data_IF_170266142265
#
_entry.id   IF_170266142265
#
_cell.length_a   1.000
_cell.length_b   1.000
_cell.length_c   1.000
_cell.angle_alpha   90.00
_cell.angle_beta   90.00
_cell.angle_gamma   90.00
#
_symmetry.space_group_name_H-M   'P 1'
#
loop_
_entity.id
_entity.type
_entity.pdbx_description
1 polymer ?
#
# COMPACT_ATOMS: atom_id res chain seq x y z
N UNK A 1 10.88 48.94 -26.23
CA UNK A 1 11.10 49.23 -27.81
C UNK A 1 11.95 49.87 -27.90
N UNK A 2 13.17 50.23 -28.36
CA UNK A 2 13.67 51.34 -29.30
C UNK A 2 12.82 51.40 -30.88
N UNK A 3 12.67 52.88 -31.12
CA UNK A 3 12.28 52.88 -32.60
C UNK A 3 13.29 52.66 -33.57
N UNK A 4 12.90 52.08 -34.74
CA UNK A 4 14.38 51.05 -35.40
C UNK A 4 14.79 53.02 -36.50
N UNK A 5 16.27 53.28 -36.13
CA UNK A 5 16.73 53.57 -36.60
C UNK A 5 16.36 54.12 -38.15
N UNK A 6 16.30 52.97 -39.22
CA UNK A 6 15.43 53.10 -40.23
C UNK A 6 14.45 52.68 -40.44
N UNK A 7 13.28 53.81 -40.62
CA UNK A 7 11.52 53.32 -41.02
C UNK A 7 11.04 52.70 -41.49
N UNK A 8 12.44 52.75 -43.16
CA UNK A 8 11.82 51.89 -44.40
C UNK A 8 12.26 50.43 -43.98
N UNK A 9 13.37 50.35 -43.47
CA UNK A 9 14.02 48.73 -43.14
C UNK A 9 12.88 47.80 -43.05
N UNK A 10 12.28 46.92 -43.93
CA UNK A 10 11.24 45.79 -43.43
C UNK A 10 12.02 44.56 -42.83
N UNK A 11 12.84 44.71 -42.50
CA UNK A 11 14.05 43.42 -42.31
C UNK A 11 15.39 42.94 -42.93
N UNK A 12 16.38 42.09 -42.38
CA UNK A 12 17.86 41.84 -42.40
C UNK A 12 17.57 40.48 -43.55
N UNK A 13 17.64 40.11 -44.94
CA UNK A 13 18.32 38.71 -45.84
C UNK A 13 19.15 38.27 -45.18
N UNK A 14 19.30 36.93 -44.61
CA UNK A 14 20.49 36.14 -44.62
C UNK A 14 20.27 34.92 -45.74
N UNK A 15 21.40 34.57 -46.63
CA UNK A 15 21.26 33.71 -47.24
C UNK A 15 22.41 32.40 -46.82
N UNK A 16 22.77 31.56 -45.93
CA UNK A 16 23.28 30.65 -45.92
C UNK A 16 23.64 29.49 -46.95
N UNK A 17 24.85 29.75 -47.24
CA UNK A 17 24.98 29.29 -48.86
C UNK A 17 25.79 27.77 -48.14
N UNK A 18 25.57 26.47 -49.16
CA UNK A 18 27.14 25.65 -48.58
C UNK A 18 26.28 24.34 -47.73
N UNK A 19 25.14 24.92 -47.48
CA UNK A 19 24.37 23.36 -46.38
C UNK A 19 23.51 22.56 -47.10
N UNK A 20 24.02 21.73 -47.12
CA UNK A 20 23.06 20.35 -47.43
C UNK A 20 21.65 20.11 -46.30
N UNK A 21 20.45 19.55 -47.62
CA UNK A 21 19.34 19.43 -46.65
C UNK A 21 19.66 18.52 -45.83
N UNK A 22 20.21 17.70 -45.20
CA UNK A 22 20.66 17.12 -43.98
C UNK A 22 20.71 17.56 -42.87
N UNK A 23 21.48 18.68 -42.87
CA UNK A 23 22.08 19.92 -41.98
C UNK A 23 21.16 20.62 -41.45
N UNK A 24 20.01 20.73 -42.34
CA UNK A 24 18.62 21.68 -41.90
C UNK A 24 18.03 20.64 -41.12
N UNK A 25 17.63 19.72 -41.85
CA UNK A 25 16.64 18.57 -40.85
C UNK A 25 17.58 18.46 -39.15
N UNK A 26 18.72 18.45 -39.39
CA UNK A 26 19.08 18.01 -38.41
C UNK A 26 18.96 19.43 -37.30
N UNK A 27 18.95 20.69 -37.90
CA UNK A 27 18.87 21.76 -37.39
C UNK A 27 17.43 21.94 -36.69
N UNK A 28 16.73 21.22 -37.94
CA UNK A 28 15.35 21.59 -37.30
C UNK A 28 14.80 20.84 -35.98
N UNK A 29 15.56 19.88 -36.36
CA UNK A 29 15.41 18.75 -34.59
C UNK A 29 15.72 19.14 -33.60
N UNK A 30 16.30 20.16 -33.50
CA UNK A 30 16.95 20.98 -32.00
C UNK A 30 15.64 21.86 -31.73
N UNK A 31 15.07 21.99 -32.25
CA UNK A 31 13.74 22.75 -32.15
C UNK A 31 12.37 21.81 -31.46
N UNK A 32 11.44 22.35 -30.54
CA UNK A 32 10.69 21.59 -30.27
C UNK A 32 9.35 21.34 -31.12
N UNK A 33 8.90 22.16 -31.84
CA UNK A 33 8.32 22.28 -33.50
C UNK A 33 8.35 21.54 -33.75
N UNK A 34 9.61 20.70 -34.28
CA UNK A 34 10.23 19.71 -35.17
C UNK A 34 10.28 18.29 -34.40
N UNK A 35 10.80 18.47 -33.31
CA UNK A 35 11.12 17.22 -32.71
C UNK A 35 10.02 16.37 -32.49
N UNK A 36 8.59 16.62 -32.52
CA UNK A 36 7.13 15.39 -33.22
C UNK A 36 7.26 14.96 -31.19
N UNK A 37 7.85 15.65 -30.54
CA UNK A 37 7.34 14.96 -28.90
C UNK A 37 6.05 15.81 -28.32
N UNK A 38 5.08 14.76 -27.82
CA UNK A 38 4.19 15.15 -27.11
C UNK A 38 4.02 15.59 -26.12
N UNK A 39 3.41 16.97 -25.71
CA UNK A 39 3.06 17.60 -24.71
C UNK A 39 2.28 16.94 -23.36
N UNK A 40 2.49 15.96 -22.60
CA UNK A 40 1.60 15.24 -21.78
C UNK A 40 1.01 16.37 -20.79
N UNK A 41 1.68 17.48 -20.01
CA UNK A 41 1.05 18.42 -19.47
C UNK A 41 1.64 19.64 -19.65
N UNK A 42 0.68 20.79 -19.31
CA UNK A 42 1.79 22.23 -19.21
C UNK A 42 1.03 22.50 -17.53
N UNK A 43 2.35 23.35 -17.20
CA UNK A 43 2.64 23.63 -15.80
C UNK A 43 3.19 25.78 -15.95
N UNK A 44 3.13 25.98 -15.17
CA UNK A 44 3.59 27.54 -14.67
C UNK A 44 4.94 27.32 -14.68
N UNK A 45 5.84 26.72 -15.20
CA UNK A 45 7.34 26.53 -15.02
C UNK A 45 7.91 26.13 -16.23
N UNK A 46 6.58 25.17 -17.33
CA UNK A 46 7.44 24.58 -18.39
C UNK A 46 6.42 23.71 -18.40
N UNK A 47 6.82 22.33 -19.89
CA UNK A 47 5.80 21.68 -20.47
C UNK A 47 6.50 20.36 -19.61
N UNK A 48 5.87 18.85 -19.59
CA UNK A 48 6.50 17.75 -19.57
C UNK A 48 5.93 17.28 -20.77
N UNK A 49 6.82 16.58 -20.97
CA UNK A 49 6.90 16.16 -22.43
C UNK A 49 7.16 14.35 -22.57
N UNK A 50 6.56 13.76 -23.54
CA UNK A 50 6.53 12.58 -23.74
C UNK A 50 8.20 12.15 -24.43
N UNK A 51 8.89 11.02 -23.52
CA UNK A 51 10.01 10.67 -24.54
C UNK A 51 9.72 9.79 -25.69
N UNK A 52 10.37 10.09 -26.65
CA UNK A 52 9.97 9.19 -28.10
C UNK A 52 11.47 8.34 -27.95
N UNK A 53 10.62 7.38 -28.26
CA UNK A 53 10.28 5.59 -27.95
C UNK A 53 12.11 5.65 -28.95
N UNK A 54 13.60 5.18 -28.28
CA UNK A 54 13.87 4.90 -29.28
C UNK A 54 14.95 6.04 -28.80
N UNK A 55 15.16 7.31 -27.97
CA UNK A 55 15.49 8.30 -28.27
C UNK A 55 16.41 8.51 -26.41
N UNK A 56 17.28 9.77 -26.68
CA UNK A 56 17.35 10.44 -25.41
C UNK A 56 16.52 11.39 -24.66
N UNK A 57 15.94 11.38 -23.37
CA UNK A 57 15.66 12.64 -23.01
C UNK A 57 15.89 14.03 -23.20
N UNK A 58 15.05 14.95 -23.92
CA UNK A 58 15.64 16.73 -24.16
C UNK A 58 15.25 17.17 -23.10
N UNK A 59 15.78 18.00 -23.24
CA UNK A 59 15.30 19.07 -22.17
C UNK A 59 15.90 20.75 -23.31
N UNK A 60 14.41 21.53 -23.17
CA UNK A 60 14.28 22.10 -23.96
C UNK A 60 14.08 23.23 -22.69
N UNK A 61 14.61 24.89 -23.46
CA UNK A 61 14.43 26.21 -22.99
C UNK A 61 13.81 27.01 -23.95
N UNK A 62 12.19 27.39 -24.12
CA UNK A 62 11.62 27.89 -24.63
C UNK A 62 11.95 27.36 -26.21
N UNK A 63 11.67 26.18 -25.99
CA UNK A 63 11.16 25.23 -27.19
C UNK A 63 12.88 24.62 -27.85
N UNK A 64 14.17 25.83 -27.58
CA UNK A 64 15.72 25.03 -28.37
C UNK A 64 16.29 24.05 -26.84
N UNK A 65 16.41 22.73 -27.56
CA UNK A 65 17.13 22.44 -26.79
C UNK A 65 18.42 22.13 -26.47
N UNK A 66 18.74 21.87 -25.52
CA UNK A 66 20.34 22.28 -24.88
C UNK A 66 21.14 21.54 -23.60
N UNK A 67 20.41 19.77 -24.07
CA UNK A 67 20.76 19.24 -23.09
C UNK A 67 19.77 17.88 -23.42
N UNK A 68 20.49 16.48 -23.72
CA UNK A 68 19.98 15.54 -24.04
C UNK A 68 20.81 14.27 -23.03
N UNK A 69 19.71 12.96 -22.15
CA UNK A 69 19.80 12.75 -21.28
C UNK A 69 19.09 11.60 -21.00
N UNK A 70 20.23 10.40 -20.63
CA UNK A 70 19.63 8.81 -21.17
C UNK A 70 18.88 8.52 -20.16
N UNK A 71 18.98 8.55 -18.64
CA UNK A 71 18.55 7.72 -17.93
C UNK A 71 17.03 8.91 -16.81
N UNK A 72 16.58 9.44 -17.78
CA UNK A 72 15.30 10.26 -17.35
C UNK A 72 14.13 9.77 -18.36
N UNK A 73 12.99 9.87 -17.68
CA UNK A 73 11.79 8.70 -17.79
C UNK A 73 10.61 10.03 -18.77
N UNK A 74 11.37 11.35 -18.51
CA UNK A 74 10.24 12.45 -19.26
C UNK A 74 11.39 12.92 -20.37
N UNK A 75 11.00 14.01 -21.26
CA UNK A 75 11.25 15.37 -21.58
C UNK A 75 10.62 16.36 -20.85
N UNK A 76 11.11 17.34 -21.21
CA UNK A 76 11.16 18.62 -20.59
C UNK A 76 11.36 20.12 -21.70
N UNK A 77 9.89 21.17 -21.27
CA UNK A 77 10.33 22.51 -21.95
C UNK A 77 10.20 23.18 -20.99
N UNK A 78 11.34 24.07 -20.54
CA UNK A 78 11.40 24.87 -19.63
C UNK A 78 10.49 26.30 -20.15
N UNK A 79 9.56 26.92 -19.74
CA UNK A 79 9.36 28.08 -20.45
C UNK A 79 9.72 29.10 -19.74
N UNK A 80 9.96 29.11 -17.96
CA UNK A 80 10.47 29.84 -17.20
C UNK A 80 11.23 29.84 -16.49
N UNK A 81 12.57 29.79 -17.76
CA UNK A 81 14.12 29.87 -16.86
C UNK A 81 14.41 30.49 -15.50
N UNK A 82 15.23 29.83 -14.93
CA UNK A 82 15.82 30.71 -13.75
C UNK A 82 17.19 31.48 -14.33
N UNK A 83 17.51 32.48 -13.29
CA UNK A 83 18.63 33.48 -13.48
C UNK A 83 19.76 32.84 -13.88
N UNK A 84 20.07 31.18 -12.88
CA UNK A 84 20.86 30.15 -13.00
C UNK A 84 20.76 29.52 -14.27
N UNK A 85 20.11 29.12 -15.04
CA UNK A 85 19.65 28.67 -16.31
C UNK A 85 20.18 29.64 -17.46
N UNK A 86 19.79 30.89 -17.46
CA UNK A 86 20.10 32.00 -18.47
C UNK A 86 21.57 32.45 -18.25
N UNK A 87 22.27 32.07 -17.29
CA UNK A 87 23.78 32.06 -17.27
C UNK A 87 24.34 31.33 -17.36
N UNK A 88 24.02 29.72 -17.50
CA UNK A 88 25.01 28.55 -17.78
C UNK A 88 24.37 28.38 -19.57
N UNK A 89 23.53 29.37 -19.82
CA UNK A 89 23.49 28.87 -21.56
C UNK A 89 24.10 30.12 -22.19
N UNK A 90 25.40 29.87 -22.14
CA UNK A 90 26.90 30.30 -22.90
C UNK A 90 27.09 30.13 -24.07
N UNK A 91 26.57 30.79 -25.17
CA UNK A 91 26.92 30.99 -26.79
C UNK A 91 28.07 29.88 -27.06
N UNK A 92 28.72 29.66 -26.59
CA UNK A 92 30.03 28.64 -27.07
C UNK A 92 29.63 27.70 -26.47
N UNK A 93 28.62 27.09 -25.58
CA UNK A 93 28.65 25.56 -25.02
C UNK A 93 27.53 25.11 -25.44
N UNK A 94 27.83 23.59 -26.27
CA UNK A 94 26.87 22.76 -26.73
C UNK A 94 25.73 22.22 -25.85
N UNK A 95 26.47 21.91 -24.30
CA UNK A 95 25.36 21.37 -23.49
C UNK A 95 25.19 22.22 -22.26
N UNK A 96 24.35 22.32 -21.43
CA UNK A 96 24.10 22.51 -20.12
C UNK A 96 24.12 21.59 -19.53
N UNK A 97 25.02 22.18 -17.94
CA UNK A 97 24.88 21.24 -17.12
C UNK A 97 23.88 21.12 -16.15
N UNK A 98 23.98 19.43 -15.97
CA UNK A 98 22.60 18.89 -14.62
C UNK A 98 22.77 20.00 -13.80
N UNK A 99 23.02 20.85 -13.00
CA UNK A 99 22.98 21.31 -11.86
C UNK A 99 22.14 22.86 -11.98
N UNK A 100 21.78 23.05 -13.27
CA UNK A 100 21.06 24.28 -13.82
C UNK A 100 20.08 24.35 -14.31
N UNK A 101 19.48 22.97 -14.69
CA UNK A 101 18.29 23.00 -14.93
C UNK A 101 16.93 21.67 -13.94
N UNK A 102 17.97 21.19 -13.01
CA UNK A 102 16.84 20.34 -12.29
C UNK A 102 16.31 20.71 -11.31
N UNK A 103 16.61 21.94 -10.60
CA UNK A 103 15.80 22.74 -9.80
C UNK A 103 14.03 23.27 -10.46
N UNK A 104 14.24 23.01 -11.74
CA UNK A 104 13.27 23.50 -12.84
C UNK A 104 12.50 22.35 -13.05
N UNK A 105 13.13 21.18 -13.36
CA UNK A 105 12.05 19.78 -13.45
C UNK A 105 11.67 19.34 -12.26
N UNK A 106 12.29 19.35 -11.14
CA UNK A 106 12.03 19.25 -9.76
C UNK A 106 10.52 20.27 -9.54
N UNK A 107 10.90 21.34 -10.07
CA UNK A 107 9.35 22.50 -10.26
C UNK A 107 8.33 22.03 -11.10
N UNK A 108 8.42 21.35 -12.10
CA UNK A 108 7.57 21.07 -13.30
C UNK A 108 6.63 19.95 -12.79
N UNK A 109 7.51 18.73 -12.08
CA UNK A 109 7.19 17.51 -11.69
C UNK A 109 6.43 17.86 -10.59
N UNK A 110 6.19 18.56 -9.68
CA UNK A 110 5.98 19.26 -8.31
C UNK A 110 4.48 20.08 -8.86
N UNK A 111 4.09 20.69 -9.59
CA UNK A 111 3.15 21.16 -9.88
C UNK A 111 2.51 20.38 -11.40
N UNK A 112 2.68 19.27 -11.73
CA UNK A 112 1.66 18.59 -12.72
C UNK A 112 0.44 17.98 -11.88
N UNK A 113 -0.52 17.58 -12.42
CA UNK A 113 -1.63 17.00 -11.69
C UNK A 113 -2.85 15.74 -12.49
N UNK A 114 -1.61 15.81 -13.88
CA UNK A 114 -2.41 14.64 -14.70
C UNK A 114 -2.11 13.47 -14.53
N UNK A 115 -3.09 12.46 -14.41
CA UNK A 115 -2.74 11.11 -14.40
C UNK A 115 -1.79 10.18 -14.88
N UNK A 116 -1.71 10.76 -16.17
CA UNK A 116 -0.41 10.44 -17.07
C UNK A 116 0.59 10.29 -16.29
N UNK A 117 1.31 11.48 -15.95
CA UNK A 117 2.56 11.52 -15.04
C UNK A 117 2.46 11.00 -14.29
N UNK A 118 1.50 10.95 -13.05
CA UNK A 118 1.57 10.21 -12.18
C UNK A 118 1.60 7.89 -12.27
N UNK A 119 1.14 7.89 -13.14
CA UNK A 119 0.43 6.55 -13.72
C UNK A 119 2.48 6.03 -14.43
N UNK A 120 2.62 6.43 -15.16
CA UNK A 120 4.00 6.48 -15.45
C UNK A 120 4.97 6.39 -14.54
N UNK A 121 5.33 7.70 -13.82
CA UNK A 121 5.92 7.32 -12.35
C UNK A 121 6.14 6.65 -11.42
N UNK A 122 4.85 5.86 -11.24
CA UNK A 122 4.70 4.66 -10.24
C UNK A 122 4.86 3.41 -10.49
N UNK A 123 4.64 3.57 -12.48
CA UNK A 123 4.95 2.29 -12.97
C UNK A 123 6.76 2.22 -12.90
N UNK A 124 7.25 3.38 -12.60
CA UNK A 124 9.03 3.27 -12.73
C UNK A 124 8.89 3.00 -11.38
N UNK A 125 8.39 3.54 -10.15
CA UNK A 125 8.60 3.03 -9.11
C UNK A 125 8.68 1.77 -8.96
N UNK A 126 7.84 0.38 -9.49
CA UNK A 126 7.84 -0.48 -8.94
C UNK A 126 8.69 -1.21 -10.04
N UNK A 127 9.81 -0.53 -10.92
CA UNK A 127 11.46 -1.13 -11.05
C UNK A 127 12.26 -0.47 -10.65
N UNK A 128 12.35 0.19 -9.76
CA UNK A 128 13.11 0.18 -8.21
C UNK A 128 13.95 -0.70 -7.83
N UNK A 129 13.17 -2.11 -7.52
CA UNK A 129 13.50 -3.45 -7.10
C UNK A 129 14.40 -3.87 -8.17
N UNK A 130 14.04 -3.51 -9.29
CA UNK A 130 14.70 -4.30 -10.56
C UNK A 130 16.47 -3.51 -11.16
N UNK A 131 16.77 -2.33 -10.63
CA UNK A 131 17.68 -1.37 -10.32
C UNK A 131 17.75 -1.05 -11.86
N UNK A 132 16.18 -0.55 -12.70
CA UNK A 132 16.52 -0.22 -13.38
C UNK A 132 15.44 1.15 -13.83
N UNK A 133 15.33 1.88 -12.53
CA UNK A 133 14.91 2.82 -12.40
C UNK A 133 15.06 4.57 -12.85
N UNK A 134 14.70 5.54 -13.04
CA UNK A 134 15.11 6.88 -13.22
C UNK A 134 15.21 7.81 -12.40
N UNK A 135 16.08 8.85 -12.72
CA UNK A 135 16.80 9.71 -12.26
C UNK A 135 15.70 10.89 -11.48
N UNK A 136 14.20 10.60 -12.09
CA UNK A 136 13.50 11.47 -11.47
C UNK A 136 13.19 10.45 -9.78
N UNK A 137 13.26 9.73 -9.48
CA UNK A 137 12.85 9.00 -8.96
C UNK A 137 13.83 9.23 -7.58
N UNK A 138 15.01 9.60 -7.97
CA UNK A 138 15.97 10.10 -6.32
C UNK A 138 15.27 11.26 -5.96
N UNK A 139 14.34 12.10 -6.27
CA UNK A 139 13.81 13.20 -5.54
C UNK A 139 12.16 12.25 -4.82
N UNK A 140 12.46 12.20 -3.53
CA UNK A 140 11.02 11.60 -2.86
C UNK A 140 9.84 12.15 -2.92
N UNK A 141 10.05 13.76 -2.95
CA UNK A 141 9.07 14.72 -2.93
C UNK A 141 7.98 14.92 -4.38
N UNK A 142 8.63 14.07 -5.52
CA UNK A 142 8.29 13.87 -6.61
C UNK A 142 7.47 12.33 -6.48
N UNK A 143 8.13 11.38 -5.96
CA UNK A 143 7.53 10.43 -5.83
C UNK A 143 6.12 10.33 -4.92
N UNK A 144 6.47 10.75 -3.91
CA UNK A 144 5.07 11.41 -2.83
C UNK A 144 4.14 12.34 -3.57
N UNK A 145 4.36 13.24 -4.71
CA UNK A 145 3.66 13.57 -4.89
C UNK A 145 2.81 12.94 -5.74
N UNK A 146 2.94 12.44 -7.25
CA UNK A 146 2.59 10.99 -7.97
C UNK A 146 1.86 10.29 -7.25
N UNK A 147 2.29 9.56 -6.08
CA UNK A 147 1.65 8.34 -5.37
C UNK A 147 0.10 9.56 -4.90
N UNK A 148 0.12 10.58 -4.46
CA UNK A 148 -1.04 11.71 -3.97
C UNK A 148 -2.06 11.95 -5.13
N UNK A 149 -1.38 12.19 -6.18
CA UNK A 149 -2.51 12.29 -7.73
C UNK A 149 -3.40 10.87 -8.10
N UNK A 150 -2.62 9.52 -7.43
CA UNK A 150 -2.88 8.46 -8.20
C UNK A 150 -4.17 7.93 -6.94
N UNK A 151 -3.84 8.08 -5.96
CA UNK A 151 -4.75 8.29 -4.28
C UNK A 151 -6.02 8.58 -4.77
N UNK A 152 -5.98 9.86 -5.00
CA UNK A 152 -7.03 10.63 -5.58
C UNK A 152 -8.28 10.13 -6.53
N UNK A 153 -7.40 9.19 -7.89
CA UNK A 153 -8.27 8.73 -9.40
C UNK A 153 -8.85 7.93 -9.20
N UNK A 154 -7.98 6.77 -8.43
CA UNK A 154 -7.87 5.33 -8.79
C UNK A 154 -8.05 4.88 -6.96
N UNK A 155 -8.65 3.44 -7.02
CA UNK A 155 -8.62 2.46 -5.83
C UNK A 155 -7.08 1.77 -5.74
N UNK A 156 -6.33 2.59 -5.30
CA UNK A 156 -4.77 2.18 -5.03
C UNK A 156 -4.63 1.67 -3.54
N UNK A 157 -3.98 0.81 -3.22
CA UNK A 157 -3.23 -0.30 -2.11
C UNK A 157 -1.87 -0.19 -1.93
N UNK A 158 -1.22 0.79 -1.05
CA UNK A 158 0.20 1.45 -1.15
C UNK A 158 0.60 0.21 -0.03
N UNK A 159 1.84 -0.65 -0.59
CA UNK A 159 2.15 -1.67 0.34
C UNK A 159 4.64 -1.95 0.06
N UNK A 160 4.44 -1.92 0.87
CA UNK A 160 5.92 -2.05 0.96
C UNK A 160 6.40 -3.70 0.24
N UNK A 161 7.65 -4.22 0.39
CA UNK A 161 7.88 -5.38 0.45
C UNK A 161 7.61 -5.93 1.67
N UNK A 162 7.64 -5.48 2.54
CA UNK A 162 7.50 -6.30 4.03
C UNK A 162 5.69 -6.63 3.97
N UNK A 163 4.81 -5.81 4.12
CA UNK A 163 3.18 -5.98 3.72
C UNK A 163 2.97 -7.03 2.45
N UNK A 164 3.23 -7.15 1.59
CA UNK A 164 2.93 -8.19 0.74
C UNK A 164 3.55 -9.74 1.31
N UNK A 165 4.59 -10.11 2.46
CA UNK A 165 4.86 -11.07 2.89
C UNK A 165 3.64 -11.34 4.24
N UNK A 166 3.21 -10.52 4.90
CA UNK A 166 2.65 -10.71 5.87
C UNK A 166 1.33 -10.31 5.48
N UNK A 167 0.51 -9.48 4.94
CA UNK A 167 -0.84 -9.36 4.37
C UNK A 167 -1.23 -9.53 3.53
N UNK A 168 -1.24 -11.41 3.54
CA UNK A 168 -1.56 -11.68 2.15
C UNK A 168 -3.33 -11.60 1.77
N UNK A 169 -3.62 -11.84 3.20
CA UNK A 169 -5.52 -12.06 2.82
C UNK A 169 -6.03 -10.70 2.67
N UNK A 170 -5.50 -9.89 3.50
CA UNK A 170 -6.10 -8.44 2.99
C UNK A 170 -5.65 -8.28 1.82
N UNK A 171 -4.69 -8.04 1.14
CA UNK A 171 -4.08 -7.73 -0.34
C UNK A 171 -5.20 -8.59 -1.09
N UNK A 172 -5.70 -10.05 -0.29
CA UNK A 172 -6.67 -11.11 -1.96
C UNK A 172 -8.46 -9.84 -1.99
N UNK A 173 -8.43 -9.41 -0.65
CA UNK A 173 -9.67 -8.60 -0.62
C UNK A 173 -9.89 -6.89 -1.08
N UNK A 174 -8.62 -6.96 -0.86
CA UNK A 174 -8.24 -5.50 -1.62
C UNK A 174 -8.57 -5.69 -3.07
N UNK A 175 -7.84 -6.52 -4.10
CA UNK A 175 -8.00 -7.15 -4.67
C UNK A 175 -9.37 -7.68 -5.42
N UNK A 176 -9.76 -8.38 -4.84
CA UNK A 176 -11.49 -8.98 -5.54
C UNK A 176 -12.47 -7.37 -5.18
N UNK A 177 -12.01 -6.36 -4.64
CA UNK A 177 -12.77 -4.92 -4.41
C UNK A 177 -12.36 -4.06 -5.50
N UNK A 178 -11.52 -4.73 -6.56
CA UNK A 178 -10.76 -3.73 -7.39
C UNK A 178 -9.78 -3.00 -7.08
N UNK A 179 -9.39 -2.75 -6.22
CA UNK A 179 -7.87 -2.14 -5.41
C UNK A 179 -6.62 -2.67 -6.49
N UNK A 180 -5.92 -1.46 -7.00
CA UNK A 180 -4.46 -1.80 -7.54
C UNK A 180 -3.42 -1.76 -6.78
N UNK A 181 -3.09 -2.47 -6.85
CA UNK A 181 -1.50 -3.17 -5.49
C UNK A 181 -0.38 -2.10 -6.22
N UNK A 182 0.76 -1.70 -5.81
CA UNK A 182 1.02 -1.09 -5.87
C UNK A 182 2.44 -0.64 -4.93
N UNK A 183 3.34 -1.33 -5.18
CA UNK A 183 4.58 -1.41 -4.08
C UNK A 183 5.76 -0.11 -4.05
N UNK A 184 5.65 0.08 -2.59
CA UNK A 184 6.62 1.21 -2.97
C UNK A 184 7.94 0.94 -1.52
N UNK A 185 8.81 1.79 -2.07
CA UNK A 185 9.86 1.50 -1.04
C UNK A 185 9.05 2.08 0.76
N UNK A 186 10.13 1.72 1.81
CA UNK A 186 9.73 1.94 3.34
C UNK A 186 9.89 3.21 3.56
N UNK A 187 10.83 3.58 2.72
CA UNK A 187 11.21 5.56 2.90
C UNK A 187 10.09 6.18 2.30
N UNK A 188 9.46 6.02 1.41
CA UNK A 188 8.21 6.59 0.90
C UNK A 188 6.95 6.17 1.54
N UNK A 189 6.77 5.05 2.08
CA UNK A 189 5.69 4.22 3.03
C UNK A 189 5.09 5.20 4.06
N UNK A 190 6.36 4.91 4.96
CA UNK A 190 6.58 6.22 6.37
C UNK A 190 6.19 8.03 5.73
N UNK A 191 6.69 8.27 4.50
CA UNK A 191 6.07 9.59 4.34
C UNK A 191 4.61 9.62 4.16
N UNK A 192 3.86 8.84 3.20
CA UNK A 192 2.58 8.62 2.74
C UNK A 192 1.71 8.74 3.88
N UNK A 193 1.92 7.43 4.81
CA UNK A 193 1.29 7.59 6.01
C UNK A 193 0.66 8.20 7.00
N UNK A 194 1.51 9.54 6.75
CA UNK A 194 1.46 11.08 7.25
C UNK A 194 0.89 11.78 6.53
N UNK A 195 0.60 11.91 5.15
CA UNK A 195 0.13 12.81 4.00
C UNK A 195 -1.25 12.43 3.62
N UNK A 196 -1.92 13.20 3.33
CA UNK A 196 -3.19 13.48 2.40
C UNK A 196 -3.51 12.74 0.99
N UNK A 197 -3.75 12.64 -0.24
CA UNK A 197 -4.09 12.93 -1.36
C UNK A 197 -4.43 14.73 -1.40
N UNK A 198 -4.42 14.44 -3.01
CA UNK A 198 -5.00 16.16 -3.20
C UNK A 198 -6.07 16.50 -3.46
N UNK A 199 -6.41 15.33 -3.08
CA UNK A 199 -8.40 16.01 -2.85
C UNK A 199 -8.63 15.81 -1.01
N UNK A 200 -7.47 15.42 -0.66
CA UNK A 200 -7.30 15.50 0.94
C UNK A 200 -8.05 14.22 2.01
N UNK A 201 -8.06 13.26 1.05
CA UNK A 201 -8.37 11.74 1.50
C UNK A 201 -7.10 11.08 2.52
N UNK A 202 -7.36 10.21 3.02
CA UNK A 202 -6.03 9.63 3.70
C UNK A 202 -5.75 8.56 2.49
N UNK A 203 -4.54 8.30 2.55
CA UNK A 203 -3.47 7.79 1.47
C UNK A 203 -3.73 5.75 2.02
N UNK A 204 -4.25 4.96 1.14
CA UNK A 204 -4.97 3.62 2.03
C UNK A 204 -3.34 2.95 1.60
N UNK A 205 -2.55 2.53 2.88
CA UNK A 205 -1.99 1.69 3.11
C UNK A 205 -2.69 0.23 3.85
N UNK A 206 -1.69 -0.50 3.99
CA UNK A 206 -2.21 -1.67 4.93
C UNK A 206 -2.80 -1.99 5.80
N UNK A 207 -2.41 -0.73 6.68
CA UNK A 207 -3.04 -0.50 8.51
C UNK A 207 -4.30 0.00 8.04
N UNK A 208 -4.00 1.03 7.31
CA UNK A 208 -5.74 1.89 7.33
C UNK A 208 -6.88 1.08 6.01
N UNK A 209 -6.18 0.04 5.45
CA UNK A 209 -7.26 -1.13 4.87
C UNK A 209 -7.87 -2.10 5.87
N UNK A 210 -7.14 -2.43 6.86
CA UNK A 210 -7.64 -3.65 7.90
C UNK A 210 -7.71 -3.16 8.54
N UNK A 211 -7.80 -1.79 9.07
CA UNK A 211 -8.86 -1.28 10.51
C UNK A 211 -10.61 -0.81 9.88
N UNK A 212 -10.28 -0.09 8.86
CA UNK A 212 -11.57 -0.11 7.61
C UNK A 212 -12.49 -1.45 7.45
N UNK A 213 -11.43 -2.33 7.03
CA UNK A 213 -12.43 -3.15 6.74
C UNK A 213 -12.56 -4.00 7.79
N UNK A 214 -11.86 -4.10 8.57
CA UNK A 214 -12.76 -4.49 10.00
C UNK A 214 -14.11 -3.77 10.78
N UNK A 215 -14.01 -2.33 10.22
CA UNK A 215 -14.94 -1.50 11.02
C UNK A 215 -16.06 -1.82 10.07
N UNK A 216 -16.02 -2.92 8.86
CA UNK A 216 -17.08 -2.14 7.96
C UNK A 216 -17.57 -4.27 8.03
N UNK A 217 -17.03 -4.65 8.19
CA UNK A 217 -17.19 -6.17 8.66
C UNK A 217 -18.37 -6.90 9.75
N UNK A 218 -19.49 -7.33 9.10
CA UNK A 218 -20.21 -7.96 9.71
C UNK A 218 -20.17 -9.04 9.83
N UNK A 219 -20.00 -9.96 11.41
CA UNK A 219 -20.77 -11.25 11.36
C UNK A 219 -21.56 -11.75 10.95
N UNK A 220 -21.96 -13.19 9.97
CA UNK A 220 -22.69 -13.53 10.52
C UNK A 220 -22.93 -14.79 10.47
N UNK A 221 -23.65 -14.22 12.10
CA UNK A 221 -23.99 -15.03 12.91
C UNK A 221 -24.77 -16.47 12.89
N UNK A 222 -25.06 -17.72 13.16
CA UNK A 222 -25.79 -18.52 13.08
C UNK A 222 -26.31 -18.99 14.40
N UNK A 223 -27.25 -19.05 14.07
CA UNK A 223 -28.67 -19.67 15.38
C UNK A 223 -28.55 -20.91 15.82
N UNK A 224 -28.64 -21.32 17.52
CA UNK A 224 -28.23 -22.49 17.78
C UNK A 224 -29.27 -23.73 16.83
N UNK A 225 -30.54 -23.03 16.32
CA UNK A 225 -31.40 -23.86 15.38
C UNK A 225 -30.98 -24.44 14.60
N UNK A 226 -30.27 -23.40 13.43
CA UNK A 226 -29.72 -24.11 12.32
C UNK A 226 -28.51 -24.74 12.38
N UNK A 227 -28.19 -24.81 13.75
CA UNK A 227 -26.65 -26.50 13.85
C UNK A 227 -27.47 -27.25 13.03
N UNK A 228 -26.44 -28.18 12.73
CA UNK A 228 -26.68 -29.54 12.81
C UNK A 228 -26.97 -30.43 14.16
N UNK A 229 -27.13 -31.66 14.19
CA UNK A 229 -27.20 -32.36 15.11
C UNK A 229 -26.19 -32.67 16.15
N UNK A 230 -24.93 -33.04 15.09
CA UNK A 230 -23.38 -32.92 15.72
C UNK A 230 -22.72 -31.72 15.78
N UNK A 231 -23.06 -30.46 15.34
CA UNK A 231 -23.00 -29.30 15.59
C UNK A 231 -23.43 -28.89 16.87
N UNK A 232 -24.18 -29.17 17.00
CA UNK A 232 -25.34 -28.93 18.03
C UNK A 232 -24.86 -29.85 19.72
N UNK A 233 -24.32 -31.25 19.22
CA UNK A 233 -23.43 -32.01 20.57
C UNK A 233 -22.05 -31.12 20.75
N UNK A 234 -21.45 -30.79 19.51
CA UNK A 234 -20.43 -30.33 19.89
C UNK A 234 -20.63 -29.10 20.92
N UNK A 235 -21.17 -27.85 20.19
CA UNK A 235 -21.47 -26.88 20.93
C UNK A 235 -21.41 -26.63 22.33
N UNK A 236 -22.59 -27.89 22.44
CA UNK A 236 -23.16 -28.13 23.76
C UNK A 236 -21.77 -28.25 25.63
N UNK A 237 -20.60 -28.61 24.70
CA UNK A 237 -19.69 -28.85 25.54
C UNK A 237 -19.12 -27.20 25.98
N UNK A 238 -19.69 -26.43 25.65
CA UNK A 238 -19.52 -24.85 26.34
C UNK A 238 -19.69 -24.77 27.76
N UNK A 239 -20.86 -25.47 28.11
CA UNK A 239 -21.08 -25.16 29.46
C UNK A 239 -20.47 -25.75 30.05
N UNK A 240 -19.69 -27.22 29.80
CA UNK A 240 -18.61 -28.15 30.88
C UNK A 240 -17.27 -27.27 30.71
N UNK A 241 -17.02 -26.50 29.72
CA UNK A 241 -15.52 -25.81 29.52
C UNK A 241 -15.60 -24.40 30.41
N UNK A 242 -16.99 -23.95 30.32
CA UNK A 242 -17.09 -22.59 31.58
C UNK A 242 -16.85 -22.69 32.63
N UNK A 243 -17.43 -24.26 32.96
CA UNK A 243 -17.30 -25.07 34.49
C UNK A 243 -15.96 -24.99 34.83
N UNK A 244 -15.06 -25.16 34.43
CA UNK A 244 -13.53 -25.33 34.85
C UNK A 244 -12.93 -23.84 34.77
N UNK A 245 -13.67 -22.63 34.51
CA UNK A 245 -12.75 -21.33 34.78
C UNK A 245 -14.00 -20.91 36.00
N UNK A 246 -13.10 -19.61 37.10
CA UNK A 246 -13.19 -19.21 38.25
C UNK A 246 -14.80 -18.95 38.12
N UNK A 247 -15.79 -19.35 39.20
CA UNK A 247 -17.59 -19.07 39.14
C UNK A 247 -17.50 -17.19 39.55
N UNK A 248 -16.47 -17.13 40.12
CA UNK A 248 -16.62 -15.78 41.56
C UNK A 248 -16.31 -14.75 40.12
N UNK A 249 -15.82 -14.60 38.95
CA UNK A 249 -15.41 -13.61 37.72
C UNK A 249 -16.02 -14.23 36.63
N UNK A 250 -17.11 -13.80 35.88
CA UNK A 250 -17.80 -13.98 35.01
C UNK A 250 -17.58 -12.76 33.97
N UNK A 251 -16.36 -12.97 33.21
CA UNK A 251 -15.75 -11.99 32.25
C UNK A 251 -17.04 -12.41 31.05
N UNK A 252 -17.38 -13.49 30.52
CA UNK A 252 -18.17 -13.83 29.39
C UNK A 252 -19.68 -13.72 29.53
N UNK A 253 -20.09 -13.13 29.05
CA UNK A 253 -21.78 -13.56 29.28
C UNK A 253 -22.42 -14.24 28.22
N UNK A 254 -21.71 -14.31 26.49
CA UNK A 254 -22.44 -14.97 25.58
C UNK A 254 -21.16 -15.67 25.03
N UNK A 255 -21.94 -16.70 24.13
CA UNK A 255 -21.10 -17.14 23.12
C UNK A 255 -21.69 -17.92 21.93
N UNK A 256 -21.30 -17.13 20.92
CA UNK A 256 -21.70 -17.10 19.53
C UNK A 256 -20.92 -17.55 19.18
N UNK A 257 -21.71 -18.46 17.59
CA UNK A 257 -21.00 -19.24 16.32
C UNK A 257 -21.31 -18.18 14.89
N UNK A 258 -19.91 -18.15 14.16
CA UNK A 258 -20.17 -17.37 13.03
C UNK A 258 -19.78 -18.06 11.67
N UNK A 259 -20.34 -18.10 10.89
CA UNK A 259 -19.86 -18.27 9.41
C UNK A 259 -18.29 -17.54 9.25
N UNK A 260 -18.57 -15.97 8.87
CA UNK A 260 -17.56 -15.78 8.78
C UNK A 260 -16.64 -14.75 9.84
N UNK A 261 -15.63 -14.65 9.65
CA UNK A 261 -14.63 -14.23 11.12
C UNK A 261 -13.93 -13.19 10.18
N UNK A 262 -13.30 -11.93 11.35
CA UNK A 262 -11.80 -11.04 10.78
C UNK A 262 -10.87 -12.35 10.71
N UNK A 263 -9.75 -11.55 9.66
CA UNK A 263 -8.68 -11.59 9.65
C UNK A 263 -7.66 -11.93 11.01
N UNK A 264 -7.62 -12.90 11.60
CA UNK A 264 -6.26 -12.43 12.49
C UNK A 264 -5.04 -11.70 11.87
N UNK A 265 -4.78 -10.40 12.92
CA UNK A 265 -3.44 -9.93 12.77
C UNK A 265 -2.44 -10.43 12.53
N UNK A 266 -2.20 -11.77 13.10
CA UNK A 266 -0.63 -12.20 12.76
C UNK A 266 -0.21 -13.01 12.09
N UNK A 267 -1.55 -13.77 11.45
CA UNK A 267 -1.24 -15.19 10.05
C UNK A 267 -2.21 -14.69 8.97
N UNK A 268 -2.58 -13.49 9.16
CA UNK A 268 -3.54 -13.19 7.85
C UNK A 268 -4.47 -14.27 7.55
N UNK A 269 -5.19 -15.50 8.39
CA UNK A 269 -5.90 -16.50 7.98
C UNK A 269 -7.54 -15.54 9.09
N UNK A 270 -8.36 -16.74 8.71
CA UNK A 270 -9.52 -16.07 9.35
C UNK A 270 -9.14 -16.29 10.87
N UNK A 271 -9.82 -15.70 12.05
CA UNK A 271 -9.40 -15.91 12.75
C UNK A 271 -10.58 -17.27 13.53
N UNK A 272 -9.97 -17.88 14.24
CA UNK A 272 -10.52 -19.18 14.70
C UNK A 272 -11.72 -18.90 15.76
N UNK A 273 -11.66 -18.15 16.50
CA UNK A 273 -11.81 -17.64 17.91
C UNK A 273 -11.77 -16.38 18.03
N UNK A 274 -12.42 -15.42 18.61
CA UNK A 274 -12.80 -13.69 18.99
C UNK A 274 -13.19 -13.85 20.42
N UNK A 275 -12.51 -13.31 21.30
CA UNK A 275 -12.87 -12.64 22.46
C UNK A 275 -13.34 -11.14 22.30
N UNK A 276 -14.73 -10.92 22.33
CA UNK A 276 -14.69 -9.08 22.55
C UNK A 276 -15.42 -9.12 23.77
N UNK A 277 -14.33 -8.39 24.85
CA UNK A 277 -14.65 -7.34 25.76
C UNK A 277 -15.62 -6.52 25.66
N UNK A 278 -16.05 -6.02 25.05
CA UNK A 278 -16.82 -4.59 24.71
C UNK A 278 -18.43 -5.22 25.16
N UNK A 279 -18.85 -6.54 24.52
CA UNK A 279 -19.96 -7.00 24.61
C UNK A 279 -20.25 -8.54 25.53
N UNK A 280 -18.61 -8.63 25.62
CA UNK A 280 -18.74 -9.99 26.61
C UNK A 280 -18.39 -11.11 26.14
N UNK A 281 -18.57 -10.98 24.71
CA UNK A 281 -18.67 -12.52 23.86
C UNK A 281 -17.90 -13.28 23.20
N UNK A 282 -17.74 -14.49 23.41
CA UNK A 282 -16.52 -15.54 22.75
C UNK A 282 -17.52 -15.55 21.46
N UNK A 283 -16.68 -15.52 20.16
CA UNK A 283 -17.14 -15.74 18.64
C UNK A 283 -16.53 -16.58 17.86
N UNK A 284 -16.72 -18.09 17.97
CA UNK A 284 -15.84 -19.19 17.48
C UNK A 284 -16.78 -19.07 15.73
N UNK A 285 -15.59 -19.44 14.91
CA UNK A 285 -16.08 -20.20 13.42
C UNK A 285 -16.73 -21.28 13.27
N UNK A 286 -18.21 -21.56 12.88
CA UNK A 286 -18.70 -22.74 12.72
C UNK A 286 -17.63 -23.89 12.17
N UNK A 287 -17.04 -23.59 11.32
CA UNK A 287 -16.02 -24.70 10.71
C UNK A 287 -15.15 -25.77 12.10
N UNK A 288 -15.22 -24.78 13.18
CA UNK A 288 -14.63 -25.55 14.55
C UNK A 288 -15.11 -26.62 15.41
N UNK A 289 -16.55 -26.51 14.48
CA UNK A 289 -17.76 -27.31 15.27
C UNK A 289 -17.61 -28.62 14.40
N UNK A 290 -16.62 -28.69 13.40
CA UNK A 290 -16.18 -30.18 12.68
C UNK A 290 -15.43 -31.19 13.73
N UNK A 291 -14.92 -30.76 14.42
CA UNK A 291 -14.34 -31.65 15.54
C UNK A 291 -14.64 -31.24 17.35
N UNK A 292 -14.74 -32.02 18.09
CA UNK A 292 -14.52 -31.37 19.46
C UNK A 292 -13.35 -30.87 19.80
N UNK A 293 -12.36 -32.11 19.52
CA UNK A 293 -10.55 -31.44 19.95
C UNK A 293 -10.87 -29.50 19.03
N UNK A 294 -10.80 -29.54 17.68
CA UNK A 294 -11.02 -28.08 17.44
C UNK A 294 -11.78 -27.18 18.20
N UNK A 295 -12.89 -26.95 17.91
CA UNK A 295 -13.99 -26.16 19.00
C UNK A 295 -13.11 -26.18 20.54
N UNK A 296 -13.35 -27.17 21.12
CA UNK A 296 -12.41 -27.09 22.44
C UNK A 296 -11.12 -26.39 22.35
N UNK A 297 -10.10 -26.26 21.85
CA UNK A 297 -9.13 -25.47 22.17
C UNK A 297 -9.52 -24.35 21.54
N UNK A 298 -9.94 -24.08 20.41
CA UNK A 298 -10.60 -22.40 20.22
C UNK A 298 -11.40 -21.78 21.34
N UNK A 299 -12.14 -22.99 22.24
CA UNK A 299 -13.27 -22.15 23.20
C UNK A 299 -12.36 -21.91 24.10
N UNK A 300 -11.17 -22.77 24.79
CA UNK A 300 -10.24 -22.80 26.00
C UNK A 300 -9.64 -21.46 25.45
N UNK A 301 -8.77 -21.48 24.09
CA UNK A 301 -8.33 -20.19 23.86
C UNK A 301 -8.96 -18.76 24.72
N UNK A 302 -10.15 -18.69 23.97
CA UNK A 302 -10.78 -17.46 23.93
C UNK A 302 -11.38 -17.22 25.38
N UNK A 303 -11.29 -18.62 26.65
CA UNK A 303 -11.46 -18.30 27.89
C UNK A 303 -10.40 -17.83 28.65
N UNK A 304 -9.15 -18.42 27.45
CA UNK A 304 -8.11 -17.79 28.56
C UNK A 304 -8.03 -16.30 28.70
N UNK A 305 -7.73 -15.52 27.10
CA UNK A 305 -8.23 -14.00 26.71
C UNK A 305 -9.13 -13.38 27.75
N UNK A 306 -10.46 -14.05 28.09
CA UNK A 306 -11.58 -13.30 28.86
C UNK A 306 -10.98 -13.33 30.01
N UNK A 307 -10.15 -14.07 30.49
CA UNK A 307 -9.75 -14.62 32.08
C UNK A 307 -8.56 -14.02 32.57
N UNK A 308 -7.55 -13.61 31.42
CA UNK A 308 -6.86 -13.40 31.79
C UNK A 308 -5.76 -11.48 31.29
N UNK A 309 -7.32 -11.65 30.47
CA UNK A 309 -7.21 -9.62 29.35
C UNK A 309 -5.94 -9.55 29.11
N UNK A 310 -5.43 -10.87 28.62
CA UNK A 310 -4.17 -10.74 27.97
C UNK A 310 -3.92 -11.64 26.43
N UNK A 311 -3.32 -10.13 25.39
CA UNK A 311 -3.22 -10.43 23.93
C UNK A 311 -2.47 -11.59 23.73
N UNK A 312 -2.35 -12.49 22.56
CA UNK A 312 -1.85 -13.71 22.28
C UNK A 312 -0.23 -13.37 22.07
N UNK A 313 0.43 -14.62 22.09
CA UNK A 313 2.03 -14.29 21.77
C UNK A 313 2.60 -13.93 23.60
N UNK A 314 1.90 -13.18 24.43
CA UNK A 314 2.25 -12.90 25.46
C UNK A 314 2.75 -13.67 26.45
N UNK A 315 3.63 -13.07 27.01
CA UNK A 315 4.36 -14.23 28.50
C UNK A 315 2.90 -14.73 29.53
N UNK A 316 2.37 -13.64 29.51
CA UNK A 316 1.17 -13.81 30.47
C UNK A 316 -0.24 -14.96 29.64
N UNK A 317 -0.35 -14.56 28.69
CA UNK A 317 -1.28 -15.76 28.32
C UNK A 317 -0.71 -16.71 27.92
N UNK A 318 0.46 -17.24 27.14
CA UNK A 318 1.55 -18.55 27.22
C UNK A 318 1.62 -19.48 28.48
N UNK A 319 1.49 -18.45 29.57
CA UNK A 319 1.51 -19.03 31.24
C UNK A 319 -0.44 -19.57 31.68
N UNK A 320 -1.11 -18.16 31.09
CA UNK A 320 -2.16 -18.93 31.04
C UNK A 320 -2.88 -20.11 30.47
N UNK A 321 -2.45 -20.43 29.40
CA UNK A 321 -2.70 -21.79 28.34
C UNK A 321 -2.09 -22.89 29.80
N UNK A 322 -0.91 -22.63 29.78
CA UNK A 322 0.29 -23.45 30.87
C UNK A 322 -0.22 -23.87 31.53
N UNK A 323 -1.08 -23.11 32.57
CA UNK A 323 -1.94 -23.56 33.55
C UNK A 323 -3.08 -24.01 33.34
N UNK A 324 -3.80 -23.38 32.69
CA UNK A 324 -5.11 -24.61 32.12
C UNK A 324 -4.81 -26.26 31.90
N UNK A 325 -3.90 -26.28 30.97
CA UNK A 325 -3.17 -27.43 30.46
C UNK A 325 -3.02 -28.30 31.56
N UNK A 326 -2.31 -28.02 32.57
CA UNK A 326 -2.19 -28.06 34.20
C UNK A 326 -3.33 -29.02 34.88
N UNK A 327 -4.23 -28.30 34.76
CA UNK A 327 -5.47 -28.04 35.38
C UNK A 327 -6.06 -29.07 34.90
N UNK A 328 -6.30 -29.01 33.22
CA UNK A 328 -6.99 -29.86 32.34
C UNK A 328 -6.54 -31.53 32.70
N UNK A 329 -4.97 -31.45 32.73
CA UNK A 329 -4.16 -32.88 33.02
C UNK A 329 -4.92 -33.34 33.96
N UNK A 330 -4.74 -32.90 35.10
CA UNK A 330 -4.86 -33.06 36.63
C UNK A 330 -6.64 -33.80 37.11
N UNK A 331 -7.49 -33.05 36.12
CA UNK A 331 -9.24 -33.45 36.33
C UNK A 331 -8.91 -35.11 35.35
N UNK A 332 -8.32 -34.74 34.26
CA UNK A 332 -8.21 -36.34 33.30
C UNK A 332 -7.61 -37.60 34.30
N UNK A 333 -6.20 -37.13 34.74
CA UNK A 333 -5.90 -38.06 35.55
C UNK A 333 -6.94 -38.65 36.79
N UNK A 334 -7.03 -37.75 37.51
CA UNK A 334 -8.04 -37.82 39.03
C UNK A 334 -9.45 -38.60 38.53
N UNK A 335 -9.98 -38.46 37.12
CA UNK A 335 -11.25 -38.91 36.96
C UNK A 335 -10.86 -40.35 36.48
N UNK A 336 -9.74 -40.89 35.80
CA UNK A 336 -9.42 -42.03 35.71
C UNK A 336 -8.96 -42.77 36.70
N UNK A 337 -7.96 -41.79 37.83
CA UNK A 337 -8.01 -42.86 38.87
C UNK A 337 -9.48 -43.60 39.36
N UNK A 338 -10.26 -42.43 39.45
CA UNK A 338 -11.84 -42.93 40.29
C UNK A 338 -12.80 -43.41 39.53
N UNK A 339 -12.07 -43.75 38.00
CA UNK A 339 -12.96 -44.48 37.35
C UNK A 339 -12.38 -45.77 37.31
N UNK A 340 -10.71 -45.91 37.50
CA UNK A 340 -10.06 -47.14 37.85
C UNK A 340 -10.51 -47.83 39.32
N UNK A 341 -10.68 -46.70 40.30
CA UNK A 341 -11.01 -47.10 41.73
C UNK A 341 -12.62 -47.82 41.77
N UNK A 342 -13.18 -46.83 40.94
CA UNK A 342 -14.70 -47.71 41.28
C UNK A 342 -14.89 -48.83 40.13
N UNK A 343 -14.17 -49.06 38.80
CA UNK A 343 -14.04 -50.83 38.35
C UNK A 343 -13.32 -51.49 39.36
N UNK A 344 -12.34 -51.50 40.35
CA UNK A 344 -11.92 -52.42 41.47
C UNK A 344 -12.67 -52.29 42.20
N UNK A 345 -13.62 -51.54 42.78
CA UNK A 345 -14.33 -51.62 43.74
C UNK A 345 -15.75 -52.10 43.72
N UNK A 346 -16.13 -52.32 42.41
CA UNK A 346 -17.51 -52.93 42.32
C UNK A 346 -17.24 -54.13 41.48
N UNK A 347 -16.30 -54.79 40.71
CA UNK A 347 -15.59 -56.05 40.47
C UNK A 347 -16.80 -55.96 38.86
N UNK A 348 -16.68 -55.39 37.88
CA UNK A 348 -16.62 -55.84 36.89
C UNK A 348 -15.73 -56.76 36.30
#
# INVERSE_FOLDING_TARGET
>A
VQEPSNCNMVGTEFILGGLQDSDIEKAKDFFLLYSGEQVIEETKYGALLEKVDNKESRIYVNGLCVAEEENLLFSYNITSPTKKLLKSLNRERTNVGRSAYSDRMKSILLACTGSVFAEKLVSDLEKIQKGNSHDELQWIDVQLHACKILNSKEKILFLTSDDLIGGSKYINYAKDEGHRIVTIPETLALKLSKAKDISGNEIVNLDYYSVHWNDSFEFKFVDEKDLSKKEKEIYELKHVIQGWFPKNIKPVKEIKISETMRPDSFTGSDALGLWDKSDRTIIIKRSQLKSVEAYTGTLIHEFVHAYTDTDDETIEFESGLTDMLGKIATMVITSKEKDTWFKRVFKF
#
